data_IF_575206634257
#
_entry.id   IF_575206634257
#
_cell.length_a   1.000
_cell.length_b   1.000
_cell.length_c   1.000
_cell.angle_alpha   90.00
_cell.angle_beta   90.00
_cell.angle_gamma   90.00
#
_symmetry.space_group_name_H-M   'P 1'
#
loop_
_entity.id
_entity.type
_entity.pdbx_description
1 polymer ?
#
# COMPACT_ATOMS: atom_id res chain seq x y z
N UNK A 1 2.44 12.74 11.15
CA UNK A 1 0.93 11.99 10.83
C UNK A 1 0.71 11.74 9.73
N UNK A 2 -0.04 10.46 9.45
CA UNK A 2 -0.13 10.39 8.16
C UNK A 2 -1.87 10.44 7.87
N UNK A 3 -1.85 11.81 6.73
CA UNK A 3 -2.76 12.45 6.20
C UNK A 3 -3.34 11.53 5.50
N UNK A 4 -4.09 11.19 4.98
CA UNK A 4 -5.11 10.67 3.70
C UNK A 4 -5.48 11.26 2.96
N UNK A 5 -5.51 13.05 3.31
CA UNK A 5 -5.66 13.74 2.30
C UNK A 5 -4.48 14.56 1.29
N UNK A 6 -3.33 13.81 1.84
CA UNK A 6 -2.10 14.63 1.60
C UNK A 6 -1.20 13.69 1.15
N UNK A 7 -1.47 12.25 1.36
CA UNK A 7 -0.49 11.20 0.57
C UNK A 7 -0.32 11.05 -0.92
N UNK A 8 0.43 10.44 -1.02
CA UNK A 8 1.29 10.61 -2.63
C UNK A 8 -0.02 9.96 -3.27
N UNK A 9 -0.97 9.08 -2.47
CA UNK A 9 -2.14 8.52 -3.27
C UNK A 9 -3.37 9.33 -3.24
N UNK A 10 -3.33 10.28 -2.31
CA UNK A 10 -4.76 11.37 -1.68
C UNK A 10 -5.79 12.09 -2.81
N UNK A 11 -4.79 12.10 -4.09
CA UNK A 11 -5.35 12.71 -4.94
C UNK A 11 -6.53 12.50 -6.31
N UNK A 12 -5.95 10.91 -6.22
CA UNK A 12 -7.31 10.35 -7.53
C UNK A 12 -7.53 8.90 -7.53
N UNK A 13 -7.33 8.23 -6.36
CA UNK A 13 -7.67 6.92 -6.41
C UNK A 13 -8.76 6.78 -5.27
N UNK A 14 -10.01 6.20 -6.36
CA UNK A 14 -11.07 5.83 -5.33
C UNK A 14 -10.66 4.62 -4.55
N UNK A 15 -11.89 4.68 -3.19
CA UNK A 15 -11.64 3.08 -2.24
C UNK A 15 -11.66 1.63 -3.29
N UNK A 16 -12.26 1.72 -4.47
CA UNK A 16 -12.44 0.67 -4.77
C UNK A 16 -11.01 0.57 -5.93
N UNK A 17 -10.75 1.61 -6.35
CA UNK A 17 -9.24 1.17 -6.69
C UNK A 17 -7.87 1.23 -5.71
N UNK A 18 -8.45 1.62 -5.12
CA UNK A 18 -7.20 1.20 -3.22
C UNK A 18 -6.92 -0.44 -2.85
N UNK A 19 -8.79 -0.85 -3.31
CA UNK A 19 -8.56 -1.98 -2.60
C UNK A 19 -8.48 -3.08 -4.02
N UNK A 20 -8.08 -3.06 -4.79
CA UNK A 20 -7.97 -4.15 -6.08
C UNK A 20 -6.14 -3.51 -6.27
N UNK A 21 -6.20 -2.39 -6.38
CA UNK A 21 -4.24 -2.15 -6.10
C UNK A 21 -3.84 -2.91 -5.02
N UNK A 22 -4.52 -3.47 -3.50
CA UNK A 22 -4.14 -3.28 -2.08
C UNK A 22 -4.05 -5.09 -2.60
N UNK A 23 -4.79 -6.01 -3.15
CA UNK A 23 -5.42 -7.48 -3.39
C UNK A 23 -3.62 -7.63 -4.62
N UNK A 24 -3.74 -6.98 -5.60
CA UNK A 24 -2.56 -7.11 -6.35
C UNK A 24 -1.19 -7.30 -6.11
N UNK A 25 -1.36 -6.16 -4.96
CA UNK A 25 0.13 -5.97 -3.75
C UNK A 25 0.22 -7.01 -3.55
N UNK A 26 -0.85 -7.53 -2.39
CA UNK A 26 -0.72 -9.07 -1.38
C UNK A 26 -0.27 -10.17 -2.27
N UNK A 27 -1.13 -10.20 -3.87
CA UNK A 27 -0.66 -11.32 -5.06
C UNK A 27 1.11 -12.01 -4.51
N UNK A 28 1.46 -10.13 -5.31
CA UNK A 28 2.44 -10.46 -5.89
C UNK A 28 3.73 -10.31 -4.89
N UNK A 29 3.51 -10.22 -3.40
CA UNK A 29 4.32 -10.33 -1.91
C UNK A 29 4.26 -12.07 -1.96
N UNK A 30 2.92 -12.60 -2.21
CA UNK A 30 2.87 -14.20 -2.10
C UNK A 30 3.68 -14.84 -2.98
N UNK A 31 3.54 -14.12 -4.49
CA UNK A 31 4.60 -14.73 -5.48
C UNK A 31 6.17 -14.67 -5.35
N UNK A 32 6.09 -13.59 -4.76
CA UNK A 32 7.90 -13.13 -4.38
C UNK A 32 7.86 -14.09 -3.65
N UNK A 33 7.39 -14.41 -2.67
CA UNK A 33 8.21 -14.84 -1.26
C UNK A 33 8.18 -16.38 -1.02
N UNK A 34 7.28 -16.77 -2.27
CA UNK A 34 7.15 -18.32 -3.11
C UNK A 34 8.05 -18.90 -4.04
N UNK A 35 8.90 -17.97 -4.38
CA UNK A 35 10.10 -17.86 -5.00
C UNK A 35 9.95 -17.22 -6.72
N UNK A 36 9.35 -16.50 -6.52
CA UNK A 36 9.47 -15.67 -8.10
C UNK A 36 10.38 -14.98 -7.89
N UNK A 37 11.17 -14.61 -9.13
CA UNK A 37 12.08 -14.45 -9.20
C UNK A 37 11.70 -12.28 -9.52
N UNK A 38 10.65 -12.03 -10.29
CA UNK A 38 9.95 -10.83 -10.47
C UNK A 38 8.66 -10.43 -10.71
N UNK A 39 7.95 -9.77 -9.63
CA UNK A 39 6.89 -9.51 -10.22
C UNK A 39 6.21 -7.94 -10.63
N UNK A 40 5.60 -8.12 -11.87
CA UNK A 40 4.80 -6.48 -11.99
C UNK A 40 3.31 -6.62 -12.05
N UNK A 41 2.76 -5.86 -11.51
CA UNK A 41 1.21 -5.27 -11.74
C UNK A 41 1.19 -4.27 -11.93
N UNK A 42 0.19 -4.12 -12.88
CA UNK A 42 -0.47 -2.66 -13.27
C UNK A 42 -1.75 -2.29 -12.40
N UNK A 43 -2.29 -1.48 -11.96
CA UNK A 43 -3.04 -0.75 -11.20
C UNK A 43 -3.68 0.85 -11.94
N UNK A 44 -4.60 0.73 -11.79
CA UNK A 44 -5.10 2.30 -12.31
C UNK A 44 -5.12 3.24 -11.40
N UNK A 45 -4.70 4.92 -11.43
CA UNK A 45 -4.70 5.84 -10.56
C UNK A 45 -5.44 6.93 -11.63
N UNK A 46 -6.53 7.05 -11.36
CA UNK A 46 -6.96 8.29 -11.59
C UNK A 46 -7.12 8.58 -13.00
N UNK A 47 -6.08 9.19 -13.38
CA UNK A 47 -5.84 9.69 -15.65
C UNK A 47 -5.15 8.53 -16.07
N UNK A 48 -3.94 7.54 -15.42
CA UNK A 48 -3.49 6.21 -15.92
C UNK A 48 -2.98 5.18 -15.34
N UNK A 49 -3.00 4.43 -16.13
CA UNK A 49 -2.00 2.81 -15.92
C UNK A 49 -0.70 3.17 -15.79
N UNK A 50 -1.11 2.68 -13.60
CA UNK A 50 0.49 2.61 -13.03
C UNK A 50 1.21 1.24 -13.46
N UNK A 51 2.31 0.83 -13.90
CA UNK A 51 2.89 -0.59 -14.20
C UNK A 51 3.71 -0.40 -12.75
N UNK A 52 4.53 -1.36 -11.84
CA UNK A 52 5.79 -1.30 -10.94
C UNK A 52 5.93 -2.67 -10.84
N UNK A 53 6.98 -2.85 -11.28
CA UNK A 53 7.90 -4.20 -11.40
C UNK A 53 8.67 -4.35 -9.80
N UNK A 54 8.25 -5.52 -9.14
CA UNK A 54 8.69 -5.85 -7.93
C UNK A 54 9.88 -7.00 -8.34
N UNK A 55 10.94 -6.88 -7.49
CA UNK A 55 12.03 -8.13 -7.78
C UNK A 55 11.90 -8.36 -5.38
N UNK A 56 12.70 -9.21 -5.57
CA UNK A 56 13.32 -9.94 -4.30
C UNK A 56 14.03 -9.17 -3.17
N UNK A 57 15.00 -8.46 -4.09
CA UNK A 57 15.35 -7.21 -3.38
C UNK A 57 14.44 -6.48 -3.16
N UNK A 58 13.26 -5.91 -3.71
CA UNK A 58 12.61 -5.18 -2.88
C UNK A 58 11.48 -4.98 -2.26
N UNK A 59 11.00 -6.58 -1.73
CA UNK A 59 10.00 -6.72 -0.88
C UNK A 59 10.04 -6.04 0.23
N UNK A 60 10.80 -5.11 0.99
CA UNK A 60 10.75 -4.42 1.88
C UNK A 60 10.07 -2.87 1.25
N UNK A 61 10.26 -2.80 -0.25
CA UNK A 61 9.44 -1.42 -0.73
C UNK A 61 7.90 -1.82 -0.91
N UNK A 62 7.75 -2.69 -1.31
CA UNK A 62 6.87 -3.83 -1.67
C UNK A 62 5.89 -3.95 -0.35
N UNK A 63 6.87 -3.82 0.92
CA UNK A 63 5.66 -3.84 2.30
C UNK A 63 5.33 -2.83 2.45
N UNK A 64 5.97 -1.70 2.26
CA UNK A 64 6.00 -0.17 2.47
C UNK A 64 4.49 0.34 2.03
N UNK A 65 4.58 0.00 0.56
CA UNK A 65 3.50 0.35 -0.57
C UNK A 65 2.04 -0.41 0.02
N UNK A 66 2.31 -1.56 0.62
CA UNK A 66 1.07 -2.05 1.12
C UNK A 66 0.51 -1.32 2.42
N UNK A 67 1.44 -1.61 3.19
CA UNK A 67 1.30 -0.70 4.71
C UNK A 67 0.41 0.97 4.38
N UNK A 68 1.44 1.55 3.10
CA UNK A 68 0.63 2.78 2.76
C UNK A 68 -0.95 2.72 2.19
N UNK A 69 -0.97 1.72 1.25
CA UNK A 69 -2.35 1.32 0.58
C UNK A 69 -3.54 0.91 1.87
N UNK A 70 -2.87 0.27 2.98
CA UNK A 70 -3.80 -0.34 4.01
C UNK A 70 -4.12 1.31 5.10
N UNK A 71 -3.26 2.07 5.04
CA UNK A 71 -3.41 3.45 5.68
C UNK A 71 -3.99 4.14 4.80
N UNK A 72 -4.20 4.78 3.83
CA UNK A 72 -4.73 4.87 2.79
C UNK A 72 -6.84 4.63 2.99
N UNK A 73 -6.48 3.72 2.82
CA UNK A 73 -8.01 2.36 3.33
C UNK A 73 -8.38 3.06 5.00
N UNK A 74 -7.22 3.06 5.45
CA UNK A 74 -7.54 3.43 7.22
C UNK A 74 -8.03 1.84 7.83
N UNK A 75 -7.37 0.81 7.11
CA UNK A 75 -7.36 -0.73 7.54
C UNK A 75 -6.61 -0.50 8.96
N UNK A 76 -4.72 0.07 8.53
CA UNK A 76 -4.25 -0.15 9.44
C UNK A 76 -4.56 1.39 10.58
N UNK A 77 -4.16 0.75 11.82
CA UNK A 77 -4.58 1.70 12.77
C UNK A 77 -3.42 2.77 13.05
N UNK A 78 -3.37 3.76 12.77
CA UNK A 78 -3.25 5.01 13.36
C UNK A 78 -2.57 4.71 14.48
N UNK A 79 -1.34 5.00 14.90
CA UNK A 79 0.09 4.66 16.39
C UNK A 79 -1.03 4.71 17.45
N UNK A 80 -1.55 4.61 18.56
CA UNK A 80 -2.33 4.79 19.93
C UNK A 80 -1.84 6.13 20.36
N UNK A 81 -2.52 6.62 20.39
CA UNK A 81 -2.07 8.20 21.30
C UNK A 81 -1.77 7.51 23.05
N UNK A 82 -0.45 7.60 23.00
CA UNK A 82 0.12 7.34 24.77
C UNK A 82 -1.12 7.72 25.26
N UNK A 83 -1.49 6.88 26.70
CA UNK A 83 -2.39 7.09 27.74
C UNK A 83 -1.67 7.96 28.88
N UNK A 84 -2.40 9.07 29.14
CA UNK A 84 -1.79 10.21 29.86
C UNK A 84 -2.38 10.04 31.38
N UNK A 85 -2.07 9.75 32.35
CA UNK A 85 -2.73 9.21 33.13
C UNK A 85 -2.33 10.68 34.13
N UNK A 86 -3.65 11.94 34.10
CA UNK A 86 -4.03 12.54 35.06
C UNK A 86 -3.93 12.56 36.38
N UNK A 87 -2.91 12.76 37.07
CA UNK A 87 -3.42 13.07 38.69
C UNK A 87 -3.80 14.23 39.36
#
# INVERSE_FOLDING_TARGET
MFNRNTSLLAGGMTDEQLRDALQKAQQAYIDLTTGSRGVSFAYTQGDGTRSVSYQQSSLADLLALIQLLQAQLGIVARPRKPVRFRF
#
